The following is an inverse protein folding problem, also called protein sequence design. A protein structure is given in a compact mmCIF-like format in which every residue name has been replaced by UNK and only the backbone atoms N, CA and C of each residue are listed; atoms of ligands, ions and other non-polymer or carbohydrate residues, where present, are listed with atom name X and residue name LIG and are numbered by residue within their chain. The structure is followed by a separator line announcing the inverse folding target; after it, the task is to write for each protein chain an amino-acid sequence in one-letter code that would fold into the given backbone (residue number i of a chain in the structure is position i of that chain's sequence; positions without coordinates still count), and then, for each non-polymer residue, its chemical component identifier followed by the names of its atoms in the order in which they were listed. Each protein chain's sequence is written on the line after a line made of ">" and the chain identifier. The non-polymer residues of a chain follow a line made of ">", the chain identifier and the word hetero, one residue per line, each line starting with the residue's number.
data_IF_947713352147
#
_entry.id   IF_947713352147
#
_cell.length_a   1.000
_cell.length_b   1.000
_cell.length_c   1.000
_cell.angle_alpha   90.00
_cell.angle_beta   90.00
_cell.angle_gamma   90.00
#
_symmetry.space_group_name_H-M   'P 1'
#
loop_
_entity.id
_entity.type
_entity.pdbx_description
1 polymer ?
#
# COMPACT_ATOMS: atom_id res chain seq x y z
N UNK A 1 14.73 -38.08 -65.00
CA UNK A 1 15.69 -36.80 -65.28
C UNK A 1 16.28 -35.62 -64.32
N UNK A 2 16.86 -35.87 -63.91
CA UNK A 2 17.70 -35.11 -63.31
C UNK A 2 17.73 -34.25 -62.62
N UNK A 3 18.25 -34.36 -61.06
CA UNK A 3 19.35 -33.62 -60.53
C UNK A 3 19.32 -31.96 -60.19
N UNK A 4 19.41 -31.49 -59.10
CA UNK A 4 20.70 -31.64 -58.12
C UNK A 4 20.29 -31.18 -56.70
N UNK A 5 20.83 -31.29 -56.01
CA UNK A 5 22.21 -31.17 -55.20
C UNK A 5 22.38 -30.43 -54.42
N UNK A 6 22.18 -29.99 -53.38
CA UNK A 6 23.16 -29.96 -52.12
C UNK A 6 22.88 -27.71 -51.44
N UNK A 7 22.95 -27.20 -50.53
CA UNK A 7 24.46 -27.72 -49.74
C UNK A 7 24.05 -27.28 -47.66
N UNK A 8 24.17 -28.08 -46.99
CA UNK A 8 24.43 -28.02 -45.83
C UNK A 8 24.87 -26.71 -45.67
N UNK A 9 24.54 -26.22 -44.48
CA UNK A 9 25.05 -25.30 -43.46
C UNK A 9 24.48 -24.91 -41.74
N UNK A 10 25.54 -25.50 -41.15
CA UNK A 10 25.22 -25.81 -39.65
C UNK A 10 25.84 -24.68 -39.42
N UNK A 11 25.06 -23.97 -38.43
CA UNK A 11 25.69 -23.16 -37.81
C UNK A 11 24.82 -23.47 -36.02
N UNK A 12 25.92 -23.71 -35.19
CA UNK A 12 26.05 -23.78 -33.73
C UNK A 12 25.74 -22.70 -33.35
N UNK A 13 24.60 -21.82 -32.77
CA UNK A 13 24.97 -21.05 -32.02
C UNK A 13 24.21 -21.24 -30.34
N UNK A 14 25.20 -20.58 -29.95
CA UNK A 14 25.01 -20.78 -28.45
C UNK A 14 23.34 -20.28 -27.56
N UNK A 15 23.03 -21.43 -26.72
CA UNK A 15 21.53 -21.17 -26.02
C UNK A 15 22.34 -20.47 -24.88
N UNK A 16 22.08 -18.66 -24.36
CA UNK A 16 22.13 -18.07 -23.26
C UNK A 16 20.90 -18.15 -22.51
N UNK A 17 21.08 -19.00 -21.39
CA UNK A 17 19.51 -18.75 -20.63
C UNK A 17 19.98 -17.40 -19.85
N UNK A 18 19.19 -16.56 -20.42
CA UNK A 18 18.81 -15.19 -19.40
C UNK A 18 17.70 -16.05 -18.23
N UNK A 19 17.95 -15.93 -17.40
CA UNK A 19 16.83 -16.10 -16.10
C UNK A 19 16.15 -14.79 -15.55
N UNK A 20 15.25 -14.96 -16.12
CA UNK A 20 14.52 -13.12 -16.15
C UNK A 20 13.51 -13.48 -15.02
N UNK A 21 14.39 -12.89 -14.42
CA UNK A 21 13.59 -12.31 -12.65
C UNK A 21 12.70 -11.33 -12.78
N UNK A 22 11.31 -11.62 -12.21
CA UNK A 22 10.51 -10.76 -12.59
C UNK A 22 10.70 -9.16 -10.98
N UNK A 23 11.25 -8.23 -12.11
CA UNK A 23 11.66 -7.19 -11.39
C UNK A 23 10.50 -6.27 -11.41
N UNK A 24 9.78 -6.19 -10.16
CA UNK A 24 8.85 -5.30 -10.09
C UNK A 24 8.88 -3.86 -10.03
N UNK A 25 8.79 -3.24 -11.26
CA UNK A 25 8.90 -2.04 -11.19
C UNK A 25 8.06 -1.16 -10.79
N UNK A 26 7.58 -0.50 -9.70
CA UNK A 26 6.18 0.16 -9.25
C UNK A 26 6.65 1.66 -9.72
N UNK A 27 7.10 1.85 -11.24
CA UNK A 27 7.05 3.16 -11.42
C UNK A 27 6.12 4.17 -10.97
N UNK A 28 6.38 4.82 -9.63
CA UNK A 28 5.66 6.07 -9.91
C UNK A 28 5.71 7.13 -10.51
N UNK A 29 4.98 8.33 -10.74
CA UNK A 29 4.88 9.38 -11.89
C UNK A 29 6.03 10.27 -11.37
N UNK A 30 7.61 10.77 -11.20
CA UNK A 30 8.36 11.16 -10.47
C UNK A 30 7.68 12.72 -11.04
N UNK A 31 7.37 13.22 -9.83
CA UNK A 31 6.71 15.11 -9.68
C UNK A 31 7.72 15.36 -8.74
N UNK A 32 9.00 15.91 -9.03
CA UNK A 32 10.35 16.10 -7.99
C UNK A 32 9.70 16.85 -7.04
N UNK A 33 9.23 16.01 -5.77
CA UNK A 33 9.02 16.67 -4.28
C UNK A 33 10.17 15.55 -3.55
N UNK A 34 11.16 15.89 -3.14
CA UNK A 34 11.32 15.09 -2.42
C UNK A 34 10.54 14.44 -1.10
N UNK A 35 9.29 13.62 -0.76
CA UNK A 35 8.75 13.24 -0.42
C UNK A 35 9.24 12.10 0.97
N UNK A 36 8.73 12.48 2.06
CA UNK A 36 9.05 12.12 2.78
C UNK A 36 9.00 10.76 2.56
N UNK A 37 9.57 9.72 2.71
CA UNK A 37 9.44 8.78 1.91
C UNK A 37 8.55 7.50 2.99
N UNK A 38 7.22 7.06 2.08
CA UNK A 38 6.04 6.48 2.34
C UNK A 38 6.66 5.33 3.07
N UNK A 39 6.07 4.59 3.93
CA UNK A 39 6.25 3.02 4.58
C UNK A 39 6.20 2.12 3.23
N UNK A 40 7.44 1.50 3.08
CA UNK A 40 7.29 0.38 1.85
C UNK A 40 5.48 -0.26 2.00
N UNK A 41 5.11 -0.24 0.82
CA UNK A 41 3.42 -0.54 0.43
C UNK A 41 2.88 0.52 0.93
N UNK A 42 2.72 1.70 1.41
CA UNK A 42 2.19 2.35 2.07
C UNK A 42 1.70 3.60 0.51
N UNK A 43 0.69 3.92 0.26
CA UNK A 43 0.35 5.25 -0.22
C UNK A 43 -0.02 6.24 0.44
N UNK A 44 0.68 7.96 -0.20
CA UNK A 44 0.42 9.22 0.64
C UNK A 44 -0.57 9.63 0.05
N UNK A 45 -0.64 9.47 -1.03
CA UNK A 45 -2.19 9.86 -1.78
C UNK A 45 -3.25 9.33 -1.77
N UNK A 46 -4.07 10.05 -1.72
CA UNK A 46 -5.45 9.65 -1.30
C UNK A 46 -6.10 8.85 -2.50
N UNK A 47 -5.93 9.57 -3.71
CA UNK A 47 -6.56 9.64 -5.00
C UNK A 47 -6.18 8.74 -5.72
N UNK A 48 -4.64 8.19 -5.66
CA UNK A 48 -3.62 6.98 -6.32
C UNK A 48 -4.55 5.95 -5.49
N UNK A 49 -4.51 5.83 -4.04
CA UNK A 49 -4.55 4.79 -3.14
C UNK A 49 -6.04 4.40 -3.55
N UNK A 50 -7.13 5.30 -3.95
CA UNK A 50 -8.51 5.02 -4.23
C UNK A 50 -8.94 4.39 -5.31
N UNK A 51 -7.91 4.88 -6.26
CA UNK A 51 -7.84 4.33 -7.74
C UNK A 51 -7.11 2.70 -7.64
N UNK A 52 -6.37 2.75 -6.88
CA UNK A 52 -5.37 1.45 -6.86
C UNK A 52 -6.80 0.46 -6.37
N UNK A 53 -6.99 0.76 -4.68
CA UNK A 53 -8.14 -0.01 -4.50
C UNK A 53 -9.67 -0.67 -5.70
N UNK A 54 -10.08 0.28 -5.99
CA UNK A 54 -10.96 0.01 -7.19
C UNK A 54 -10.53 -0.86 -8.46
N UNK A 55 -9.16 -0.59 -8.92
CA UNK A 55 -8.43 -1.46 -9.55
C UNK A 55 -8.33 -2.99 -9.53
N UNK A 56 -8.00 -2.92 -7.88
CA UNK A 56 -7.49 -4.56 -7.40
C UNK A 56 -8.59 -5.29 -7.20
N UNK A 57 -9.79 -4.49 -6.96
CA UNK A 57 -10.68 -4.69 -5.68
C UNK A 57 -10.65 -5.33 -4.58
N UNK A 58 -9.91 -3.96 -3.69
CA UNK A 58 -9.51 -4.51 -2.36
C UNK A 58 -9.78 -3.55 -1.43
N UNK A 59 -10.06 -3.67 -0.30
CA UNK A 59 -10.19 -2.76 1.14
C UNK A 59 -9.40 -1.38 0.67
N UNK A 60 -9.79 -0.27 0.85
CA UNK A 60 -8.75 0.91 1.20
C UNK A 60 -9.03 0.67 2.44
N UNK A 61 -7.63 0.66 3.75
CA UNK A 61 -7.79 1.26 4.65
C UNK A 61 -6.85 2.35 4.80
N UNK A 62 -7.20 3.35 5.41
CA UNK A 62 -6.36 4.92 5.57
C UNK A 62 -6.15 4.82 7.51
N UNK A 63 -5.02 5.27 7.33
CA UNK A 63 -4.43 5.03 8.99
C UNK A 63 -4.07 6.95 9.42
N UNK A 64 -4.85 7.14 9.88
CA UNK A 64 -4.97 8.40 10.86
C UNK A 64 -3.58 8.46 11.51
N UNK A 65 -2.40 8.80 11.65
CA UNK A 65 -1.40 8.70 12.09
C UNK A 65 -0.61 9.68 12.95
N UNK A 66 -0.02 9.76 13.70
CA UNK A 66 1.11 10.97 14.43
C UNK A 66 1.78 10.53 14.81
N UNK A 67 2.94 9.95 13.52
CA UNK A 67 4.08 9.22 13.19
C UNK A 67 5.57 9.14 14.53
N UNK A 68 5.63 10.44 14.94
CA UNK A 68 6.84 10.97 15.49
C UNK A 68 6.34 11.35 16.80
N UNK A 69 5.15 11.45 17.62
CA UNK A 69 4.53 11.66 18.42
C UNK A 69 3.22 11.11 19.39
N UNK A 70 3.05 10.46 18.40
CA UNK A 70 1.70 9.68 18.91
C UNK A 70 1.88 8.26 19.51
N UNK A 71 1.85 8.08 20.65
CA UNK A 71 2.16 7.00 21.21
C UNK A 71 1.59 5.27 21.10
N UNK A 72 0.56 5.75 21.01
CA UNK A 72 -0.50 4.93 20.30
C UNK A 72 -0.12 3.98 19.08
N UNK A 73 -0.15 5.02 18.23
CA UNK A 73 0.24 4.97 16.84
C UNK A 73 1.40 4.45 16.19
N UNK A 74 2.56 4.56 17.23
CA UNK A 74 3.79 4.00 16.86
C UNK A 74 3.83 2.56 17.77
N UNK A 75 2.60 1.95 18.37
CA UNK A 75 2.31 1.39 19.22
C UNK A 75 2.03 0.08 18.17
N UNK A 76 0.51 0.42 17.26
CA UNK A 76 -0.65 0.04 16.01
C UNK A 76 1.09 -0.13 15.18
N UNK A 77 1.42 0.41 14.52
CA UNK A 77 2.75 0.18 13.41
C UNK A 77 3.69 -0.70 13.89
N UNK A 78 4.32 -0.76 15.21
CA UNK A 78 5.44 -1.59 15.71
C UNK A 78 4.47 -3.36 15.89
N UNK A 79 3.42 -3.22 16.58
CA UNK A 79 2.39 -4.42 16.85
C UNK A 79 1.23 -5.30 15.88
N UNK A 80 1.94 -4.55 14.65
CA UNK A 80 0.49 -4.72 13.79
C UNK A 80 1.28 -4.68 12.48
N UNK A 81 0.98 -3.01 11.73
CA UNK A 81 1.75 -2.88 10.54
C UNK A 81 2.91 -3.61 9.96
N UNK A 82 3.70 -3.39 11.18
CA UNK A 82 5.19 -3.53 10.85
C UNK A 82 5.18 -5.22 10.68
N UNK A 83 4.31 -6.47 11.02
CA UNK A 83 4.58 -7.57 11.56
C UNK A 83 4.46 -8.46 9.87
N UNK A 84 5.11 -9.28 9.89
CA UNK A 84 5.01 -9.89 8.74
C UNK A 84 3.58 -10.41 8.45
N UNK A 85 2.68 -11.21 9.40
CA UNK A 85 1.37 -11.29 8.96
C UNK A 85 0.53 -10.50 8.55
N UNK A 86 0.58 -9.35 9.36
CA UNK A 86 -0.03 -8.10 8.58
C UNK A 86 0.04 -7.94 6.94
N UNK A 87 1.26 -7.77 7.06
CA UNK A 87 1.97 -7.46 5.83
C UNK A 87 1.39 -8.43 4.66
N UNK A 88 1.41 -9.70 4.63
CA UNK A 88 1.07 -10.78 4.01
C UNK A 88 -0.68 -10.71 3.67
N UNK A 89 -1.30 -10.62 4.60
CA UNK A 89 -2.86 -9.73 4.74
C UNK A 89 -3.06 -9.08 3.68
N UNK A 90 -1.95 -7.89 3.88
CA UNK A 90 -2.36 -7.00 3.13
C UNK A 90 -2.25 -6.68 1.56
N UNK A 91 -1.13 -7.50 1.33
CA UNK A 91 -0.48 -7.81 0.00
C UNK A 91 -1.82 -8.06 -0.90
N UNK A 92 -2.87 -9.17 -0.26
CA UNK A 92 -3.54 -9.82 -1.17
C UNK A 92 -5.05 -9.03 -0.58
N UNK A 93 -5.23 -8.36 0.14
CA UNK A 93 -6.56 -7.87 0.60
C UNK A 93 -7.02 -6.27 0.63
N UNK A 94 -5.97 -5.47 1.47
CA UNK A 94 -5.98 -3.97 1.59
C UNK A 94 -5.16 -3.47 0.15
N UNK A 95 -5.23 -2.24 -0.20
CA UNK A 95 -4.44 -0.81 -0.05
C UNK A 95 -4.37 -0.30 0.85
N UNK A 96 -3.39 0.41 1.06
CA UNK A 96 -2.24 1.21 2.48
C UNK A 96 -2.27 2.81 2.18
N UNK A 97 -3.03 3.48 2.59
CA UNK A 97 -3.10 5.12 2.77
C UNK A 97 -2.13 5.24 4.42
N UNK A 98 -1.34 5.80 3.96
CA UNK A 98 -1.23 6.85 5.36
C UNK A 98 -1.01 8.56 5.29
N UNK A 99 -2.15 8.34 6.43
CA UNK A 99 -2.31 10.17 6.62
C UNK A 99 -1.71 10.42 7.60
N UNK A 100 -0.49 10.79 7.49
CA UNK A 100 0.76 11.36 8.89
C UNK A 100 0.24 12.85 9.30
N UNK A 101 0.62 12.99 10.54
CA UNK A 101 0.62 14.26 11.24
C UNK A 101 1.70 14.45 12.12
N UNK A 102 2.27 14.69 11.17
CA UNK A 102 3.65 14.79 12.33
C UNK A 102 3.88 16.48 13.00
N UNK A 103 4.41 16.54 14.17
CA UNK A 103 5.12 17.83 14.76
C UNK A 103 6.08 18.00 14.67
N UNK A 104 7.61 17.16 14.48
CA UNK A 104 8.94 17.13 14.17
C UNK A 104 9.47 16.56 13.03
N UNK A 105 8.66 16.62 12.12
CA UNK A 105 8.98 16.30 10.72
C UNK A 105 8.01 17.36 9.82
N UNK A 106 9.21 17.44 8.69
CA UNK A 106 8.62 18.74 7.46
C UNK A 106 7.76 17.74 6.34
N UNK A 107 6.46 17.86 6.22
CA UNK A 107 5.48 17.45 4.97
C UNK A 107 5.27 18.17 4.06
N UNK A 108 5.23 17.72 2.35
CA UNK A 108 4.78 18.67 1.55
C UNK A 108 3.47 19.61 2.14
N UNK A 109 3.34 20.65 1.93
CA UNK A 109 2.19 21.52 1.69
C UNK A 109 1.07 20.83 0.95
N UNK A 110 1.04 20.35 -0.14
CA UNK A 110 -0.71 19.42 -0.21
C UNK A 110 -0.61 18.29 -0.08
N UNK A 111 0.25 17.68 0.34
CA UNK A 111 -0.11 16.42 1.73
C UNK A 111 -0.56 16.77 3.04
N UNK A 112 0.04 17.52 3.52
CA UNK A 112 -1.22 18.23 4.68
C UNK A 112 -1.95 18.78 4.51
N UNK A 113 -2.26 19.32 3.76
CA UNK A 113 -3.82 20.48 3.17
C UNK A 113 -5.13 18.58 2.81
N UNK A 114 -4.18 17.86 2.11
CA UNK A 114 -5.00 16.83 1.56
C UNK A 114 -5.53 15.96 3.26
N UNK A 115 -4.51 15.41 3.73
CA UNK A 115 -4.83 14.89 5.09
C UNK A 115 -5.70 16.01 6.72
N UNK A 116 -5.37 17.12 5.72
CA UNK A 116 -6.64 17.90 6.95
C UNK A 116 -7.50 17.73 6.69
N UNK A 117 -8.01 18.16 5.01
CA UNK A 117 -9.01 18.24 4.24
C UNK A 117 -10.00 16.37 4.89
N UNK A 118 -9.04 15.07 4.56
CA UNK A 118 -9.53 13.88 5.01
C UNK A 118 -10.23 14.20 6.27
N UNK A 119 -9.17 14.22 7.44
CA UNK A 119 -9.23 14.31 9.14
C UNK A 119 -11.02 14.83 9.13
N UNK A 120 -11.21 15.91 8.51
CA UNK A 120 -12.35 16.68 8.56
C UNK A 120 -13.20 15.92 8.16
N UNK A 121 -13.22 16.01 6.92
CA UNK A 121 -14.88 14.53 5.86
C UNK A 121 -15.11 13.52 6.71
N UNK A 122 -13.74 12.92 7.40
CA UNK A 122 -14.20 11.78 8.17
C UNK A 122 -14.78 11.61 9.51
N UNK A 123 -14.48 12.89 10.09
CA UNK A 123 -14.73 13.43 11.40
C UNK A 123 -13.51 13.09 12.56
N UNK A 124 -12.24 12.80 11.81
CA UNK A 124 -11.20 12.32 13.05
C UNK A 124 -10.99 13.18 14.17
N UNK A 125 -10.85 12.64 14.97
CA UNK A 125 -11.06 13.24 16.67
C UNK A 125 -9.86 12.91 17.30
N UNK A 126 -8.80 11.78 16.76
CA UNK A 126 -8.07 11.61 17.91
C UNK A 126 -7.37 9.96 16.61
N UNK A 127 -5.71 9.65 17.54
CA UNK A 127 -4.78 9.03 16.67
C UNK A 127 -4.89 8.00 17.69
N UNK A 128 -4.22 6.58 17.41
CA UNK A 128 -4.22 6.10 15.65
C UNK A 128 -6.47 6.51 15.05
N UNK A 129 -6.26 6.85 14.09
CA UNK A 129 -7.85 6.27 13.81
C UNK A 129 -7.60 5.51 12.68
N UNK A 130 -7.97 4.32 12.22
CA UNK A 130 -8.04 3.52 10.91
C UNK A 130 -9.40 3.39 10.40
N UNK A 131 -9.50 3.86 9.11
CA UNK A 131 -10.90 4.26 8.73
C UNK A 131 -10.84 3.05 7.33
N UNK A 132 -11.88 2.72 7.42
CA UNK A 132 -11.94 1.16 6.39
C UNK A 132 -12.90 1.39 5.32
N UNK A 133 -12.54 1.31 3.76
CA UNK A 133 -13.29 1.40 2.40
C UNK A 133 -13.66 0.31 1.90
N UNK A 134 -14.58 -0.19 1.31
CA UNK A 134 -14.83 -1.16 0.13
C UNK A 134 -14.12 -0.89 -0.98
N UNK A 135 -14.09 -1.42 -1.93
CA UNK A 135 -12.97 -0.65 -3.35
C UNK A 135 -13.96 0.03 -4.02
N UNK A 136 -15.12 0.38 -3.93
CA UNK A 136 -15.74 1.55 -3.98
C UNK A 136 -15.81 2.64 -3.78
N UNK A 137 -15.11 2.52 -2.88
CA UNK A 137 -14.92 4.26 -1.60
C UNK A 137 -16.50 4.15 -0.43
N UNK A 138 -17.00 3.12 -0.50
CA UNK A 138 -18.20 3.05 0.68
C UNK A 138 -17.66 2.88 1.88
N UNK A 139 -17.36 3.57 3.37
CA UNK A 139 -17.26 3.63 4.47
C UNK A 139 -17.66 2.32 4.84
N UNK A 140 -16.80 1.04 5.43
CA UNK A 140 -17.09 -0.30 6.40
C UNK A 140 -17.37 0.13 7.47
N UNK A 141 -16.09 0.99 8.37
CA UNK A 141 -16.04 1.60 9.59
C UNK A 141 -14.51 1.86 10.08
N UNK A 142 -14.53 1.80 11.31
CA UNK A 142 -13.25 2.46 12.06
C UNK A 142 -12.88 1.39 12.94
N UNK A 143 -11.50 1.72 13.17
CA UNK A 143 -10.80 0.50 13.97
C UNK A 143 -9.65 1.99 15.01
N UNK A 144 -9.08 1.37 16.20
CA UNK A 144 -8.08 1.91 16.57
C UNK A 144 -7.24 1.23 17.05
N UNK A 145 -6.19 1.61 18.22
CA UNK A 145 -5.78 0.84 18.50
C UNK A 145 -6.03 -0.39 19.59
N UNK A 146 -5.57 -1.43 19.24
CA UNK A 146 -6.32 -2.57 20.28
C UNK A 146 -4.91 -4.06 20.38
N UNK A 147 -5.10 -4.25 21.85
CA UNK A 147 -4.15 -5.57 22.14
C UNK A 147 -4.82 -6.74 21.44
N UNK A 148 -3.34 -7.42 21.35
CA UNK A 148 -3.86 -8.53 20.71
C UNK A 148 -2.84 -8.82 19.49
N UNK A 149 -2.36 -8.00 18.51
CA UNK A 149 -1.26 -8.14 17.23
C UNK A 149 -2.08 -7.95 16.45
N UNK A 150 -1.36 -8.75 15.13
CA UNK A 150 -1.85 -8.56 13.60
C UNK A 150 -3.07 -9.59 13.41
N UNK A 151 -3.18 -10.38 14.05
CA UNK A 151 -4.50 -11.65 14.13
C UNK A 151 -5.50 -10.56 14.65
N UNK A 152 -5.43 -10.16 15.81
CA UNK A 152 -6.70 -9.63 16.06
C UNK A 152 -7.14 -8.76 15.25
N UNK A 153 -5.86 -7.46 15.16
CA UNK A 153 -6.60 -6.34 14.05
C UNK A 153 -7.22 -6.88 12.67
N UNK A 154 -6.50 -8.32 12.21
CA UNK A 154 -7.44 -8.64 10.83
C UNK A 154 -8.80 -9.23 11.16
N UNK A 155 -8.60 -9.81 12.01
CA UNK A 155 -10.37 -10.47 12.62
C UNK A 155 -11.25 -9.29 12.66
N UNK A 156 -10.55 -7.95 13.62
CA UNK A 156 -11.92 -6.71 12.99
C UNK A 156 -11.74 -6.25 11.25
N UNK A 157 -11.09 -6.13 10.55
CA UNK A 157 -11.02 -6.04 9.27
C UNK A 157 -12.11 -6.86 8.75
N UNK A 158 -12.08 -8.19 8.97
CA UNK A 158 -12.67 -9.32 8.48
C UNK A 158 -13.54 -8.99 8.67
N UNK A 159 -14.72 -8.55 10.41
CA UNK A 159 -15.51 -8.39 10.38
C UNK A 159 -16.58 -7.39 10.02
N UNK A 160 -15.76 -6.11 9.98
CA UNK A 160 -15.78 -4.94 8.44
C UNK A 160 -16.20 -5.45 7.38
N UNK A 161 -15.59 -6.15 7.02
CA UNK A 161 -15.47 -6.92 5.26
C UNK A 161 -16.88 -7.57 5.45
N UNK A 162 -17.33 -8.10 6.18
CA UNK A 162 -18.51 -9.20 5.98
C UNK A 162 -20.04 -8.41 6.25
N UNK A 163 -19.61 -7.11 6.83
CA UNK A 163 -21.21 -6.54 7.11
C UNK A 163 -22.04 -6.82 8.51
#
# INVERSE_FOLDING_TARGET
>A
MAFAAAVLAVSCSKKETAENKPETSQTQPDNGATIAAAKPGWFTSYELAQKEALSKNRLLLMDFTGSDWCGWCIMLDKEVFSKPEFKEYASKNLVLLELDFPRSKKMPPETAKQNERLAVKYGIQGFPTVVVFDSSGKPLGALGYQAGGPQAFIAELEKLRKG
#
